data_IF_816462043784
#
_entry.id   IF_816462043784
#
_cell.length_a   1.000
_cell.length_b   1.000
_cell.length_c   1.000
_cell.angle_alpha   90.00
_cell.angle_beta   90.00
_cell.angle_gamma   90.00
#
_symmetry.space_group_name_H-M   'P 1'
#
loop_
_entity.id
_entity.type
_entity.pdbx_description
1 polymer ?
#
# COMPACT_ATOMS: atom_id res chain seq x y z
N UNK A 1 -24.34 -15.79 -15.41
CA UNK A 1 -22.94 -15.26 -15.49
C UNK A 1 -22.45 -16.71 -14.10
N UNK A 2 -21.81 -17.34 -14.08
CA UNK A 2 -20.73 -17.93 -13.45
C UNK A 2 -19.71 -17.10 -13.23
N UNK A 3 -19.45 -17.22 -12.00
CA UNK A 3 -18.89 -15.97 -10.85
C UNK A 3 -17.37 -16.93 -11.86
N UNK A 4 -16.31 -15.92 -12.27
CA UNK A 4 -14.68 -16.84 -12.20
C UNK A 4 -14.15 -16.69 -10.47
N UNK A 5 -13.79 -18.19 -10.66
CA UNK A 5 -13.43 -18.23 -9.40
C UNK A 5 -11.93 -17.52 -8.82
N UNK A 6 -12.06 -16.36 -8.14
CA UNK A 6 -11.04 -15.88 -7.29
C UNK A 6 -10.30 -16.55 -6.07
N UNK A 7 -8.96 -16.69 -6.40
CA UNK A 7 -8.10 -17.08 -5.22
C UNK A 7 -7.36 -16.84 -4.74
N UNK A 8 -7.32 -15.96 -3.45
CA UNK A 8 -6.10 -15.49 -2.79
C UNK A 8 -5.11 -16.35 -1.94
N UNK A 9 -5.13 -18.13 -1.84
CA UNK A 9 -4.80 -18.50 -0.98
C UNK A 9 -3.86 -19.66 -2.41
N UNK A 10 -4.65 -19.71 -3.41
CA UNK A 10 -3.40 -21.01 -4.29
C UNK A 10 -3.63 -20.18 -5.55
N UNK A 11 -2.53 -20.23 -6.12
CA UNK A 11 -1.89 -20.03 -7.54
C UNK A 11 -2.58 -20.98 -8.42
N UNK A 12 -3.49 -20.81 -9.69
CA UNK A 12 -4.53 -21.26 -10.17
C UNK A 12 -3.08 -22.47 -11.52
N UNK A 13 -2.01 -22.21 -11.49
CA UNK A 13 -1.03 -22.77 -12.44
C UNK A 13 -0.20 -23.48 -11.63
N UNK A 14 0.13 -23.47 -10.33
CA UNK A 14 0.44 -24.66 -9.84
C UNK A 14 -0.28 -24.94 -8.53
N UNK A 15 -0.66 -24.82 -8.31
CA UNK A 15 -1.91 -25.38 -7.06
C UNK A 15 -1.16 -25.51 -5.74
N UNK A 16 0.37 -24.87 -5.21
CA UNK A 16 0.77 -24.94 -4.31
C UNK A 16 1.52 -23.61 -4.20
N UNK A 17 1.70 -22.85 -4.50
CA UNK A 17 2.01 -21.37 -3.91
C UNK A 17 0.76 -20.31 -3.90
N UNK A 18 1.36 -19.55 -2.96
CA UNK A 18 0.36 -18.35 -3.25
C UNK A 18 0.26 -17.33 -4.17
N UNK A 19 -0.72 -16.95 -4.83
CA UNK A 19 -0.62 -15.99 -6.33
C UNK A 19 -0.04 -14.59 -5.63
N UNK A 20 1.13 -14.35 -6.35
CA UNK A 20 1.57 -12.81 -6.51
C UNK A 20 0.16 -12.11 -7.31
N UNK A 21 0.15 -11.79 -7.96
CA UNK A 21 -0.41 -10.92 -8.92
C UNK A 21 -2.09 -11.96 -9.39
N UNK A 22 -2.90 -10.79 -9.71
CA UNK A 22 -4.24 -11.37 -10.52
C UNK A 22 -3.70 -10.97 -11.84
N UNK A 23 -4.39 -11.85 -12.78
CA UNK A 23 -4.38 -10.69 -14.23
C UNK A 23 -6.26 -10.24 -14.67
N UNK A 24 -6.03 -9.63 -15.44
CA UNK A 24 -7.52 -8.55 -15.55
C UNK A 24 -8.67 -9.64 -15.96
N UNK A 25 -8.55 -11.04 -16.44
CA UNK A 25 -9.15 -12.11 -16.42
C UNK A 25 -9.93 -12.66 -14.76
N UNK A 26 -9.22 -12.08 -14.07
CA UNK A 26 -9.28 -12.54 -12.32
C UNK A 26 -8.69 -13.42 -11.87
N UNK A 27 -7.94 -14.58 -12.91
CA UNK A 27 -7.53 -15.63 -12.34
C UNK A 27 -5.82 -14.88 -11.89
N UNK A 28 -5.60 -15.64 -10.91
CA UNK A 28 -4.11 -15.47 -9.98
C UNK A 28 -3.21 -16.15 -9.78
N UNK A 29 -1.82 -15.90 -9.94
CA UNK A 29 -0.59 -16.78 -9.94
C UNK A 29 0.51 -16.30 -9.47
N UNK A 30 1.16 -17.29 -9.36
CA UNK A 30 2.50 -16.98 -8.47
C UNK A 30 3.81 -16.66 -9.39
N UNK A 31 4.27 -15.58 -9.00
CA UNK A 31 5.68 -14.97 -9.60
C UNK A 31 6.71 -16.43 -9.93
N UNK A 32 6.51 -17.33 -9.70
CA UNK A 32 7.23 -18.56 -10.57
C UNK A 32 6.42 -19.37 -11.94
N UNK A 33 5.42 -19.19 -11.70
CA UNK A 33 4.14 -19.46 -12.88
C UNK A 33 4.59 -18.56 -13.64
N UNK A 34 4.49 -17.22 -13.45
CA UNK A 34 5.09 -15.84 -14.21
C UNK A 34 6.16 -16.31 -15.10
N UNK A 35 7.56 -16.82 -14.45
CA UNK A 35 8.80 -17.02 -14.93
C UNK A 35 8.31 -18.02 -15.80
N UNK A 36 7.58 -19.69 -15.48
CA UNK A 36 8.07 -20.27 -16.28
C UNK A 36 7.01 -20.39 -17.75
N UNK A 37 5.71 -19.55 -17.49
CA UNK A 37 4.70 -19.49 -18.21
C UNK A 37 4.86 -18.36 -19.29
N UNK A 38 5.70 -17.35 -18.80
CA UNK A 38 5.72 -15.98 -19.58
C UNK A 38 6.74 -16.07 -20.52
N UNK A 39 6.19 -15.40 -21.19
CA UNK A 39 7.04 -14.90 -22.51
C UNK A 39 8.72 -14.32 -22.02
N UNK A 40 9.61 -14.23 -21.75
CA UNK A 40 10.18 -13.58 -21.49
C UNK A 40 11.19 -12.27 -22.58
N UNK A 41 10.87 -11.12 -21.70
CA UNK A 41 11.42 -9.85 -22.45
C UNK A 41 13.25 -10.07 -22.73
N UNK A 42 12.93 -9.38 -24.43
CA UNK A 42 15.00 -9.51 -24.98
C UNK A 42 15.51 -8.13 -24.26
N UNK A 43 14.65 -7.06 -23.81
CA UNK A 43 15.29 -5.72 -23.88
C UNK A 43 15.53 -5.83 -21.82
N UNK A 44 14.94 -6.46 -21.24
CA UNK A 44 14.52 -5.75 -19.90
C UNK A 44 14.89 -7.78 -19.36
N UNK A 45 16.57 -8.23 -18.20
CA UNK A 45 16.06 -9.09 -17.90
C UNK A 45 15.23 -9.51 -16.85
N UNK A 46 14.72 -10.61 -16.52
CA UNK A 46 13.70 -10.63 -15.69
C UNK A 46 12.39 -10.42 -15.61
N UNK A 47 12.33 -9.74 -17.19
CA UNK A 47 10.69 -9.08 -16.80
C UNK A 47 10.10 -10.51 -17.71
N UNK A 48 8.67 -10.69 -18.05
CA UNK A 48 8.09 -11.84 -18.50
C UNK A 48 7.22 -11.24 -18.77
N UNK A 49 6.51 -11.16 -20.15
CA UNK A 49 5.52 -11.19 -20.38
C UNK A 49 4.20 -11.82 -20.49
N UNK A 50 3.05 -11.36 -20.17
CA UNK A 50 2.01 -12.48 -19.89
C UNK A 50 1.05 -12.19 -21.02
N UNK A 51 0.93 -12.85 -21.98
CA UNK A 51 0.04 -12.45 -23.28
C UNK A 51 -1.82 -13.24 -23.35
N UNK A 52 -1.33 -14.51 -22.57
CA UNK A 52 -2.39 -14.97 -22.18
C UNK A 52 -2.98 -15.60 -21.12
N UNK A 53 -4.01 -15.70 -20.03
CA UNK A 53 -4.20 -16.43 -19.03
C UNK A 53 -4.22 -18.06 -19.30
N UNK A 54 -3.42 -18.85 -18.90
CA UNK A 54 -3.10 -20.23 -19.12
C UNK A 54 -4.39 -21.33 -18.67
N UNK A 55 -5.49 -20.84 -17.63
CA UNK A 55 -6.48 -21.23 -17.70
C UNK A 55 -7.86 -20.99 -18.44
N UNK A 56 -8.07 -19.50 -18.97
CA UNK A 56 -9.06 -19.38 -19.50
C UNK A 56 -9.07 -18.92 -20.70
N UNK A 57 -7.47 -18.93 -21.39
CA UNK A 57 -7.22 -18.73 -22.90
C UNK A 57 -7.38 -17.00 -23.15
N UNK A 58 -7.61 -16.34 -21.87
CA UNK A 58 -8.12 -14.94 -22.32
C UNK A 58 -6.71 -14.14 -22.51
N UNK A 59 -6.77 -13.51 -23.52
CA UNK A 59 -5.72 -12.63 -24.43
C UNK A 59 -5.15 -11.25 -23.51
N UNK A 60 -4.24 -11.03 -23.09
CA UNK A 60 -4.14 -9.18 -22.73
C UNK A 60 -2.86 -9.09 -23.18
N UNK A 61 -3.13 -7.31 -23.28
CA UNK A 61 -2.12 -6.83 -24.21
C UNK A 61 -1.04 -6.14 -23.27
N UNK A 62 0.48 -6.19 -23.10
CA UNK A 62 1.09 -5.77 -22.15
C UNK A 62 1.49 -5.65 -20.97
N UNK A 63 0.71 -6.72 -20.01
CA UNK A 63 1.19 -7.28 -18.89
C UNK A 63 2.89 -7.53 -18.63
N UNK A 64 3.61 -6.65 -18.14
CA UNK A 64 5.12 -7.24 -17.40
C UNK A 64 4.84 -7.38 -16.02
N UNK A 65 5.58 -9.11 -15.79
CA UNK A 65 5.79 -9.35 -14.69
C UNK A 65 7.00 -9.23 -14.39
N UNK A 66 7.54 -8.18 -13.73
CA UNK A 66 9.38 -8.16 -13.27
C UNK A 66 9.58 -9.15 -11.91
N UNK A 67 10.39 -10.03 -12.17
CA UNK A 67 11.12 -10.61 -10.77
C UNK A 67 12.24 -10.44 -10.51
N UNK A 68 12.22 -10.31 -9.27
CA UNK A 68 13.52 -10.50 -8.12
C UNK A 68 15.38 -11.37 -9.24
N UNK A 69 15.67 -10.58 -9.49
CA UNK A 69 17.06 -11.10 -9.97
C UNK A 69 17.62 -12.01 -9.08
N UNK A 70 18.16 -13.62 -8.91
CA UNK A 70 18.56 -14.54 -7.60
C UNK A 70 20.12 -13.54 -6.92
N UNK A 71 20.85 -12.57 -7.71
CA UNK A 71 21.64 -12.01 -7.61
C UNK A 71 21.63 -10.88 -6.60
N UNK A 72 20.48 -10.30 -6.88
CA UNK A 72 19.92 -8.82 -6.70
C UNK A 72 20.24 -8.92 -5.12
N UNK A 73 20.71 -7.97 -4.07
CA UNK A 73 20.42 -7.95 -2.91
C UNK A 73 18.71 -7.61 -2.12
N UNK A 74 18.26 -7.95 -1.38
CA UNK A 74 16.50 -8.05 -0.77
C UNK A 74 16.59 -6.55 0.35
N UNK A 75 15.99 -5.62 -0.21
CA UNK A 75 15.88 -4.45 0.45
C UNK A 75 14.61 -3.98 0.65
N UNK A 76 14.28 -3.92 1.96
CA UNK A 76 13.26 -2.96 2.81
C UNK A 76 12.88 -1.56 2.69
N UNK A 77 11.99 -0.98 2.74
CA UNK A 77 11.36 0.28 3.09
C UNK A 77 10.67 0.85 4.49
N UNK A 78 10.69 0.72 5.12
CA UNK A 78 10.04 1.30 6.46
C UNK A 78 9.44 2.57 6.66
N UNK A 79 8.39 3.76 6.42
CA UNK A 79 8.34 4.84 6.29
C UNK A 79 6.89 5.02 7.55
N UNK A 80 7.62 6.03 8.48
CA UNK A 80 6.91 5.95 10.12
C UNK A 80 5.73 7.04 10.08
N UNK A 81 4.63 7.29 10.90
CA UNK A 81 3.88 8.04 11.31
C UNK A 81 4.23 9.22 11.02
N UNK A 82 3.12 10.36 10.81
CA UNK A 82 3.42 11.60 10.82
C UNK A 82 2.64 12.69 10.41
N UNK A 83 1.49 12.31 9.62
CA UNK A 83 0.74 13.63 9.64
C UNK A 83 1.38 14.74 8.11
N UNK A 84 0.83 15.33 8.22
CA UNK A 84 1.63 16.57 6.85
C UNK A 84 3.01 16.33 6.92
N UNK A 85 3.16 15.72 7.99
CA UNK A 85 4.66 15.80 8.03
C UNK A 85 6.02 14.64 6.82
N UNK A 86 4.57 14.27 6.67
CA UNK A 86 5.24 13.07 5.40
C UNK A 86 6.00 13.98 3.95
N UNK A 87 5.74 14.84 4.09
CA UNK A 87 6.61 16.31 3.01
C UNK A 87 8.41 15.85 3.05
N UNK A 88 8.70 15.53 4.54
CA UNK A 88 10.35 15.64 4.47
C UNK A 88 10.40 14.18 4.26
N UNK A 89 9.86 13.07 4.34
CA UNK A 89 9.72 11.79 3.51
C UNK A 89 10.07 11.40 2.39
N UNK A 90 9.29 12.67 1.75
CA UNK A 90 9.27 12.78 0.03
C UNK A 90 10.41 13.62 -0.34
N UNK A 91 11.14 14.88 0.59
CA UNK A 91 12.00 15.38 0.30
C UNK A 91 13.45 14.57 0.44
N UNK A 92 13.66 13.56 1.31
CA UNK A 92 14.41 12.79 1.32
C UNK A 92 14.63 11.55 0.49
N UNK A 93 13.52 11.29 -0.05
CA UNK A 93 13.60 10.31 -0.90
C UNK A 93 14.14 10.87 -2.09
N UNK A 94 13.86 11.51 -2.80
CA UNK A 94 14.13 13.28 -4.14
C UNK A 94 15.69 12.93 -3.89
N UNK A 95 16.04 13.57 -2.41
CA UNK A 95 17.76 13.41 -2.32
C UNK A 95 18.03 12.12 -2.56
N UNK A 96 17.56 11.10 -1.51
CA UNK A 96 18.52 9.76 -2.04
C UNK A 96 18.43 9.14 -3.63
N UNK A 97 17.32 9.69 -4.29
CA UNK A 97 17.33 9.67 -5.91
C UNK A 97 18.37 10.00 -6.14
N UNK A 98 18.52 11.36 -6.27
CA UNK A 98 19.15 12.32 -7.27
C UNK A 98 20.87 11.84 -6.67
N UNK A 99 20.94 11.60 -5.41
CA UNK A 99 22.49 11.39 -5.30
C UNK A 99 22.89 9.76 -5.53
N UNK A 100 22.20 8.64 -5.24
CA UNK A 100 21.88 7.58 -6.34
C UNK A 100 22.20 7.60 -7.61
N UNK A 101 21.36 8.46 -8.39
CA UNK A 101 21.83 8.49 -9.44
C UNK A 101 22.82 9.05 -10.02
N UNK A 102 23.43 9.91 -9.12
CA UNK A 102 24.94 10.51 -9.50
C UNK A 102 25.99 9.96 -9.50
N UNK A 103 25.86 8.79 -8.16
CA UNK A 103 26.86 7.25 -8.37
C UNK A 103 27.17 6.52 -9.47
N UNK A 104 25.79 6.05 -9.51
CA UNK A 104 25.55 5.06 -10.49
C UNK A 104 25.61 5.30 -12.01
N UNK A 105 25.57 6.90 -12.37
CA UNK A 105 25.49 7.52 -13.81
C UNK A 105 24.55 7.36 -14.44
N UNK A 106 23.39 6.51 -13.72
CA UNK A 106 21.94 6.47 -14.66
C UNK A 106 20.94 6.96 -13.70
N UNK A 107 19.54 7.04 -14.11
CA UNK A 107 18.44 7.94 -13.39
C UNK A 107 17.51 6.16 -12.80
N UNK A 108 18.00 5.96 -11.39
CA UNK A 108 17.29 4.93 -11.14
C UNK A 108 15.80 5.23 -10.17
N UNK A 109 15.08 5.29 -10.53
CA UNK A 109 13.60 5.44 -10.08
C UNK A 109 13.26 4.90 -8.62
N UNK A 110 13.44 5.08 -7.63
CA UNK A 110 12.91 4.44 -6.40
C UNK A 110 11.79 3.86 -6.21
N UNK A 111 10.52 4.40 -7.10
CA UNK A 111 9.30 3.70 -7.13
C UNK A 111 9.27 2.14 -8.26
N UNK A 112 10.39 2.18 -8.83
CA UNK A 112 10.78 1.36 -9.97
C UNK A 112 11.82 0.26 -9.15
N UNK A 113 11.33 -1.01 -8.78
CA UNK A 113 12.15 -2.26 -8.33
C UNK A 113 13.02 -1.44 -7.45
N UNK A 114 13.13 -0.87 -6.80
CA UNK A 114 14.66 -0.43 -5.79
C UNK A 114 13.82 -0.73 -4.16
N UNK A 115 13.03 -1.12 -4.24
CA UNK A 115 12.60 -1.82 -3.30
C UNK A 115 11.95 -3.15 -3.28
N UNK A 116 11.94 -4.53 -2.31
CA UNK A 116 11.24 -5.50 -2.49
C UNK A 116 10.07 -5.29 -1.51
N UNK A 117 10.08 -4.52 -0.79
CA UNK A 117 9.62 -4.25 0.38
C UNK A 117 8.70 -2.78 0.94
N UNK A 118 7.89 -2.66 0.40
CA UNK A 118 7.48 -0.84 1.70
C UNK A 118 6.55 -1.18 2.55
N UNK A 119 6.78 -1.11 3.40
CA UNK A 119 5.79 -0.96 4.58
C UNK A 119 5.91 0.37 5.60
N UNK A 120 4.91 0.80 5.40
CA UNK A 120 4.31 2.94 5.84
C UNK A 120 3.05 2.42 7.07
N UNK A 121 3.00 3.57 7.68
CA UNK A 121 1.79 3.84 9.03
C UNK A 121 1.47 5.39 8.56
N UNK A 122 0.08 5.68 8.82
CA UNK A 122 -0.32 6.73 9.01
C UNK A 122 -0.36 7.87 7.37
N UNK A 123 0.13 8.80 7.65
CA UNK A 123 0.11 9.37 6.33
C UNK A 123 1.05 8.97 5.11
N UNK A 124 2.81 8.39 5.68
CA UNK A 124 3.32 7.95 4.89
C UNK A 124 3.33 6.53 4.73
N UNK A 125 2.29 5.89 5.05
CA UNK A 125 1.54 4.52 4.22
C UNK A 125 1.11 4.97 3.06
N UNK A 126 0.10 6.15 3.16
CA UNK A 126 -0.09 6.27 2.08
C UNK A 126 1.08 7.38 0.88
N UNK A 127 1.98 7.15 1.74
CA UNK A 127 3.67 7.60 0.65
C UNK A 127 3.43 5.72 0.27
N UNK A 128 4.02 5.11 1.00
CA UNK A 128 4.21 4.10 0.33
C UNK A 128 3.09 3.42 -0.41
N UNK A 129 2.17 3.91 -0.18
CA UNK A 129 1.07 3.59 -1.76
C UNK A 129 1.01 3.78 -2.77
N UNK A 130 1.09 5.26 -3.11
CA UNK A 130 1.34 6.40 -3.96
C UNK A 130 2.39 6.24 -5.08
N UNK A 131 3.89 5.63 -4.31
CA UNK A 131 4.89 5.48 -4.84
C UNK A 131 4.75 4.10 -5.35
N UNK A 132 4.37 2.95 -4.84
CA UNK A 132 4.60 1.71 -4.76
C UNK A 132 2.98 0.98 -5.71
N UNK A 133 2.09 1.17 -5.15
CA UNK A 133 0.92 1.02 -5.79
C UNK A 133 0.35 1.88 -6.88
N UNK A 134 0.45 2.91 -6.66
CA UNK A 134 0.25 3.62 -8.14
C UNK A 134 1.39 3.80 -8.83
N UNK A 135 2.66 3.60 -8.69
CA UNK A 135 3.99 3.78 -9.21
C UNK A 135 3.78 5.27 -9.83
N UNK A 136 3.73 6.27 -9.22
CA UNK A 136 3.96 7.48 -9.26
C UNK A 136 5.46 7.84 -8.73
N UNK A 137 5.92 8.81 -9.81
CA UNK A 137 7.00 9.64 -9.44
C UNK A 137 7.04 10.29 -8.09
N UNK A 138 8.43 10.20 -7.48
CA UNK A 138 8.58 10.95 -6.37
C UNK A 138 8.04 12.44 -5.93
N UNK A 139 8.79 12.77 -6.92
CA UNK A 139 8.35 14.59 -7.66
C UNK A 139 6.84 14.81 -7.88
N UNK A 140 6.15 13.67 -8.44
CA UNK A 140 4.68 13.94 -8.56
C UNK A 140 3.70 13.54 -7.38
N UNK A 141 4.48 12.70 -6.83
CA UNK A 141 3.48 11.86 -5.62
C UNK A 141 4.05 13.40 -4.29
N UNK A 142 5.19 14.27 -4.52
CA UNK A 142 4.99 15.46 -3.41
C UNK A 142 4.30 16.34 -4.14
N UNK A 143 3.92 16.49 -5.13
CA UNK A 143 2.69 17.64 -5.66
C UNK A 143 1.26 17.19 -5.43
N UNK A 144 1.56 16.00 -5.71
CA UNK A 144 -0.16 15.00 -4.96
C UNK A 144 -0.24 15.16 -3.37
N UNK A 145 0.46 14.67 -2.97
CA UNK A 145 0.75 14.95 -1.60
C UNK A 145 0.21 16.62 -0.88
N UNK A 146 0.72 17.47 -1.28
CA UNK A 146 0.31 18.35 -0.94
C UNK A 146 -1.20 19.07 -1.28
N UNK A 147 -1.37 18.19 -2.31
CA UNK A 147 -2.74 18.82 -2.52
C UNK A 147 -4.33 17.85 -1.76
N UNK A 148 -3.22 16.50 -1.47
CA UNK A 148 -4.47 15.49 -0.70
C UNK A 148 -4.66 16.15 0.43
N UNK A 149 -3.77 16.45 1.24
CA UNK A 149 -3.25 17.24 2.50
C UNK A 149 -4.22 18.59 2.63
N UNK A 150 -3.78 19.13 1.81
CA UNK A 150 -4.74 20.27 1.69
C UNK A 150 -6.29 20.21 1.52
N UNK A 151 -6.59 19.22 0.99
CA UNK A 151 -7.92 18.99 0.74
C UNK A 151 -8.43 18.48 1.67
N UNK A 152 -7.94 17.09 2.56
CA UNK A 152 -8.22 16.34 3.51
C UNK A 152 -8.22 17.20 4.76
N UNK A 153 -7.63 18.29 4.70
CA UNK A 153 -7.35 18.78 6.17
C UNK A 153 -8.17 20.30 6.11
N UNK A 154 -9.40 20.59 5.17
CA UNK A 154 -9.82 21.40 5.21
C UNK A 154 -10.53 21.87 6.33
N UNK A 155 -10.25 23.02 7.34
CA UNK A 155 -11.64 22.81 7.92
C UNK A 155 -13.18 23.05 7.50
N UNK A 156 -14.14 22.40 8.11
CA UNK A 156 -15.78 23.03 8.24
C UNK A 156 -15.34 24.59 7.80
N UNK A 157 -16.68 25.03 7.04
CA UNK A 157 -16.78 26.33 6.91
C UNK A 157 -17.99 26.66 8.11
N UNK A 158 -17.46 27.64 8.78
CA UNK A 158 -17.75 28.46 9.83
C UNK A 158 -18.92 29.40 9.80
N UNK A 159 -20.09 29.64 9.65
CA UNK A 159 -20.70 30.08 9.41
C UNK A 159 -20.61 31.68 10.05
N UNK A 160 -20.11 32.19 11.10
CA UNK A 160 -19.92 32.75 11.64
C UNK A 160 -18.17 33.19 11.06
N UNK A 161 -18.24 34.83 11.97
CA UNK A 161 -16.66 35.29 12.32
C UNK A 161 -16.09 35.52 12.98
N UNK A 162 -16.27 35.60 14.02
CA UNK A 162 -16.17 35.20 15.31
C UNK A 162 -14.93 33.83 16.21
N UNK A 163 -13.71 34.52 16.08
CA UNK A 163 -12.67 33.13 16.40
C UNK A 163 -13.36 32.43 17.61
N UNK A 164 -13.53 33.20 18.11
CA UNK A 164 -13.80 32.16 19.69
C UNK A 164 -15.12 31.37 19.39
N UNK A 165 -16.19 31.64 19.02
CA UNK A 165 -17.36 30.96 18.69
C UNK A 165 -17.05 29.82 17.77
N UNK A 166 -16.14 29.49 16.56
CA UNK A 166 -15.98 29.15 15.70
C UNK A 166 -14.53 27.80 16.46
N UNK A 167 -14.47 28.53 17.54
CA UNK A 167 -13.53 27.35 18.50
C UNK A 167 -14.64 26.49 19.57
N UNK A 168 -15.26 26.97 19.55
CA UNK A 168 -16.18 26.29 21.03
C UNK A 168 -17.67 25.17 19.95
N UNK A 169 -18.03 25.86 18.61
CA UNK A 169 -18.37 25.10 17.40
C UNK A 169 -17.77 24.02 17.12
N UNK A 170 -16.31 24.41 16.46
CA UNK A 170 -15.35 23.41 16.56
C UNK A 170 -15.16 22.14 17.84
N UNK A 171 -15.26 22.45 19.07
CA UNK A 171 -14.84 21.75 19.61
C UNK A 171 -16.24 20.92 20.26
N UNK A 172 -17.22 21.46 20.05
CA UNK A 172 -19.02 21.19 19.77
C UNK A 172 -19.34 19.64 18.98
N UNK A 173 -18.64 20.38 17.56
CA UNK A 173 -18.76 19.67 16.58
C UNK A 173 -17.69 18.14 16.15
N UNK A 174 -16.86 18.54 17.28
CA UNK A 174 -15.87 17.31 17.32
C UNK A 174 -16.33 16.03 18.12
N UNK A 175 -16.85 16.80 19.63
CA UNK A 175 -17.68 16.01 20.62
C UNK A 175 -18.58 15.25 19.82
N UNK A 176 -19.45 15.74 18.67
CA UNK A 176 -20.21 14.97 18.31
C UNK A 176 -20.42 14.31 16.84
N UNK A 177 -19.41 14.74 16.67
CA UNK A 177 -18.82 14.18 15.45
C UNK A 177 -17.35 12.89 15.60
N UNK A 178 -16.90 12.90 16.86
CA UNK A 178 -16.06 12.64 17.21
C UNK A 178 -14.56 12.59 15.88
N UNK A 179 -14.48 13.63 15.22
CA UNK A 179 -13.33 14.17 14.21
C UNK A 179 -13.14 15.55 14.33
N UNK A 180 -12.20 16.20 14.17
CA UNK A 180 -11.81 17.63 13.66
C UNK A 180 -12.03 17.86 12.13
N UNK A 181 -11.79 17.03 11.42
CA UNK A 181 -11.80 16.70 10.11
C UNK A 181 -13.62 16.11 9.43
N UNK A 182 -14.29 16.68 8.31
CA UNK A 182 -15.17 15.89 7.48
C UNK A 182 -14.75 14.88 6.80
N UNK A 183 -15.54 13.45 7.23
CA UNK A 183 -15.40 12.08 7.09
C UNK A 183 -15.30 12.13 5.38
N UNK A 184 -16.38 12.80 4.80
CA UNK A 184 -16.43 13.19 3.48
C UNK A 184 -15.66 13.84 2.51
N UNK A 185 -14.62 14.75 3.15
CA UNK A 185 -13.74 15.47 2.82
C UNK A 185 -12.50 14.23 2.46
N UNK A 186 -12.27 13.79 3.73
CA UNK A 186 -10.77 13.02 3.33
C UNK A 186 -11.34 11.36 2.41
N UNK A 187 -12.89 11.13 2.29
CA UNK A 187 -13.50 9.81 1.33
C UNK A 187 -13.11 10.52 -0.34
N UNK A 188 -13.38 11.43 -0.38
CA UNK A 188 -13.12 12.81 -1.81
C UNK A 188 -11.96 12.63 -2.18
N UNK A 189 -10.94 13.19 -1.31
CA UNK A 189 -9.67 13.08 -1.36
C UNK A 189 -8.60 12.17 -1.61
N UNK A 190 -8.89 11.15 -1.33
CA UNK A 190 -8.46 9.80 -1.45
C UNK A 190 -8.69 8.90 -2.50
N UNK A 191 -9.79 9.12 -2.85
CA UNK A 191 -10.80 8.36 -4.14
C UNK A 191 -10.38 9.25 -5.10
N UNK A 192 -10.05 10.42 -5.24
CA UNK A 192 -9.56 11.48 -6.44
C UNK A 192 -8.37 11.25 -6.59
N UNK A 193 -7.24 10.83 -5.09
CA UNK A 193 -5.94 10.79 -5.69
C UNK A 193 -5.49 9.20 -5.88
N UNK A 194 -6.35 8.19 -5.45
CA UNK A 194 -6.19 6.85 -5.76
C UNK A 194 -6.90 6.23 -6.42
N UNK A 195 -8.02 6.93 -7.15
CA UNK A 195 -9.06 5.99 -7.52
C UNK A 195 -10.15 4.89 -6.95
N UNK A 196 -11.42 5.43 -7.59
CA UNK A 196 -12.09 4.54 -6.79
C UNK A 196 -12.10 3.13 -6.21
N UNK A 197 -12.08 2.73 -7.70
CA UNK A 197 -12.07 1.04 -8.26
C UNK A 197 -10.51 0.11 -8.07
N UNK A 198 -9.51 0.96 -7.67
CA UNK A 198 -8.43 0.56 -7.57
C UNK A 198 -7.80 -0.59 -6.31
N UNK A 199 -8.24 -1.86 -6.73
CA UNK A 199 -7.52 -3.05 -6.11
C UNK A 199 -6.24 -2.64 -5.26
N UNK A 200 -6.38 -3.19 -3.90
CA UNK A 200 -5.24 -2.81 -3.43
C UNK A 200 -3.88 -3.84 -4.05
N UNK A 201 -4.41 -5.41 -4.05
CA UNK A 201 -3.72 -6.44 -4.69
C UNK A 201 -3.51 -6.48 -6.20
N UNK A 202 -4.27 -5.63 -7.13
CA UNK A 202 -4.02 -5.05 -8.40
C UNK A 202 -3.01 -4.29 -8.59
N UNK A 203 -1.74 -5.22 -9.27
CA UNK A 203 -0.12 -4.77 -8.96
C UNK A 203 0.08 -4.29 -10.65
N UNK A 204 -0.01 -3.40 -11.07
CA UNK A 204 0.52 -2.31 -12.43
C UNK A 204 1.79 -2.81 -12.45
N UNK A 205 2.65 -3.61 -12.88
CA UNK A 205 4.17 -3.76 -13.46
C UNK A 205 5.25 -3.86 -12.16
N UNK A 206 5.09 -2.68 -11.21
CA UNK A 206 5.92 -2.65 -10.15
C UNK A 206 5.96 -4.00 -9.03
N UNK A 207 7.80 -4.40 -8.91
CA UNK A 207 7.72 -5.52 -8.20
C UNK A 207 7.51 -5.68 -6.63
N UNK A 208 7.67 -4.00 -6.05
CA UNK A 208 7.57 -3.81 -4.39
C UNK A 208 6.21 -4.28 -4.23
N UNK A 209 6.12 -5.15 -2.84
CA UNK A 209 5.36 -5.62 -1.86
C UNK A 209 4.89 -4.61 -1.13
N UNK A 210 3.54 -4.02 -0.78
CA UNK A 210 2.93 -3.17 -0.27
C UNK A 210 2.26 -3.15 1.41
N UNK A 211 2.92 -2.73 2.17
CA UNK A 211 2.13 -3.03 3.53
C UNK A 211 1.48 -1.86 4.07
N UNK A 212 0.63 -1.56 4.77
CA UNK A 212 0.33 -0.44 5.57
C UNK A 212 -0.14 -0.80 7.05
N UNK A 213 0.44 -0.54 8.16
CA UNK A 213 -0.48 -0.77 9.62
C UNK A 213 -1.81 0.37 9.56
N UNK A 214 -2.57 -0.20 10.88
CA UNK A 214 -3.81 0.05 10.95
C UNK A 214 -4.29 -0.47 12.19
N UNK A 215 -5.14 0.03 13.08
CA UNK A 215 -5.75 -0.67 14.48
C UNK A 215 -7.01 -0.32 14.48
N UNK A 216 -7.22 -1.81 14.76
CA UNK A 216 -8.87 -2.03 15.12
C UNK A 216 -9.10 -1.45 16.15
N UNK A 217 -11.07 -1.19 16.58
CA UNK A 217 -11.55 -1.15 17.79
C UNK A 217 -11.04 -1.24 18.98
N UNK A 218 -10.89 -2.99 18.49
CA UNK A 218 -10.04 -3.65 20.10
C UNK A 218 -8.63 -3.29 20.55
N UNK A 219 -8.06 -2.01 19.81
CA UNK A 219 -6.29 -1.48 20.41
C UNK A 219 -6.03 -2.56 19.52
N UNK A 220 -6.31 -3.76 18.72
CA UNK A 220 -4.89 -4.62 18.08
C UNK A 220 -4.83 -4.25 16.59
N UNK A 221 -3.30 -4.29 16.49
CA UNK A 221 -2.64 -4.04 15.41
C UNK A 221 -2.67 -4.47 14.62
N UNK A 222 -3.30 -4.42 12.94
CA UNK A 222 -3.17 -4.95 12.08
C UNK A 222 -2.68 -4.35 11.07
N UNK A 223 -2.27 -5.29 9.82
CA UNK A 223 -1.55 -4.55 8.63
C UNK A 223 -2.61 -5.29 7.29
N UNK A 224 -2.94 -4.02 6.28
CA UNK A 224 -2.93 -4.32 4.95
C UNK A 224 -2.41 -4.27 3.87
N UNK A 225 -2.02 -5.55 3.29
CA UNK A 225 -1.30 -5.84 2.46
C UNK A 225 -1.33 -6.20 0.83
N UNK A 226 -0.76 -5.72 0.07
CA UNK A 226 -0.77 -5.88 -1.54
C UNK A 226 -0.56 -6.91 -2.14
N UNK A 227 0.30 -8.19 -0.87
CA UNK A 227 0.94 -9.67 -1.55
C UNK A 227 -0.35 -10.28 -1.24
N UNK A 228 -0.56 -11.29 -1.76
CA UNK A 228 -0.68 -12.96 -0.71
C UNK A 228 0.52 -13.84 -0.28
N UNK A 229 0.05 -14.25 0.98
CA UNK A 229 1.48 -14.87 1.77
C UNK A 229 0.42 -15.71 2.15
N UNK A 230 1.20 -17.19 2.82
CA UNK A 230 -0.05 -18.06 3.49
C UNK A 230 1.31 -18.62 4.01
N UNK A 231 2.03 -18.25 5.09
CA UNK A 231 1.90 -18.48 6.51
C UNK A 231 1.13 -18.04 7.36
N UNK A 232 -0.19 -18.86 7.71
CA UNK A 232 -0.73 -18.24 9.01
C UNK A 232 0.49 -17.63 10.13
N UNK A 233 -0.19 -16.67 10.54
CA UNK A 233 1.72 -15.88 11.44
C UNK A 233 0.92 -16.03 12.59
N UNK A 234 2.42 -16.41 12.94
CA UNK A 234 2.29 -16.44 14.44
C UNK A 234 0.95 -15.70 15.53
N UNK A 235 1.00 -16.88 16.24
CA UNK A 235 -0.21 -16.12 17.28
C UNK A 235 0.18 -15.23 17.53
N UNK A 236 1.12 -15.44 18.21
CA UNK A 236 2.24 -14.13 19.04
C UNK A 236 3.29 -13.30 17.95
N UNK A 237 2.71 -13.33 16.68
CA UNK A 237 3.61 -11.95 16.50
C UNK A 237 3.14 -10.41 16.87
N UNK A 238 1.75 -10.36 17.54
CA UNK A 238 1.28 -8.95 17.73
C UNK A 238 0.44 -8.29 16.96
N UNK A 239 0.37 -8.73 15.84
CA UNK A 239 -0.32 -7.89 14.94
C UNK A 239 -1.54 -9.31 14.46
N UNK A 240 -2.34 -8.75 13.14
CA UNK A 240 -3.37 -9.76 12.26
C UNK A 240 -3.28 -8.62 11.10
N UNK A 241 -3.20 -10.01 10.15
CA UNK A 241 -3.44 -8.95 8.79
C UNK A 241 -4.79 -9.02 7.67
N UNK A 242 -5.40 -7.91 7.40
CA UNK A 242 -6.58 -7.65 7.13
C UNK A 242 -6.62 -8.51 5.92
N UNK A 243 -7.58 -9.27 5.70
CA UNK A 243 -7.82 -9.63 3.96
C UNK A 243 -9.65 -9.97 3.90
N UNK A 244 -10.21 -9.51 3.38
CA UNK A 244 -11.58 -9.80 2.88
C UNK A 244 -11.31 -11.25 2.20
N UNK A 245 -12.36 -11.71 2.52
CA UNK A 245 -12.44 -13.63 1.46
C UNK A 245 -13.33 -13.55 0.08
N UNK A 246 -14.01 -12.28 0.00
CA UNK A 246 -15.00 -12.06 -0.86
C UNK A 246 -14.83 -10.73 -1.46
N UNK A 247 -14.21 -9.97 -1.01
CA UNK A 247 -13.74 -8.70 -2.46
C UNK A 247 -12.50 -8.27 -2.32
N UNK A 248 -11.94 -7.42 -3.04
CA UNK A 248 -10.81 -6.80 -2.50
C UNK A 248 -10.58 -5.55 -1.98
N UNK A 249 -9.59 -5.39 -1.47
CA UNK A 249 -9.98 -3.68 -0.48
C UNK A 249 -9.19 -2.39 -1.73
N UNK A 250 -9.90 -1.66 -1.35
CA UNK A 250 -9.42 -0.46 -2.56
C UNK A 250 -8.46 0.43 -1.60
N UNK A 251 -7.63 0.60 -2.77
CA UNK A 251 -6.18 1.56 -2.47
C UNK A 251 -6.88 2.21 -1.20
N UNK A 252 -7.93 3.44 -1.59
CA UNK A 252 -8.39 4.47 -0.88
C UNK A 252 -8.81 4.15 0.38
N UNK A 253 -9.25 3.03 0.88
CA UNK A 253 -9.70 2.56 1.89
C UNK A 253 -8.79 1.94 2.58
N UNK A 254 -7.62 0.86 2.35
CA UNK A 254 -7.19 1.29 3.03
C UNK A 254 -5.90 2.28 3.36
N UNK A 255 -5.98 3.21 2.79
CA UNK A 255 -5.31 4.63 2.65
C UNK A 255 -6.14 4.77 4.28
N UNK A 256 -7.34 5.26 4.17
CA UNK A 256 -8.22 5.67 5.09
C UNK A 256 -7.77 5.09 6.34
N UNK A 257 -8.22 3.78 6.77
CA UNK A 257 -8.02 3.09 7.56
C UNK A 257 -6.37 3.35 8.20
N UNK A 258 -5.57 3.51 7.55
CA UNK A 258 -4.04 3.59 8.16
C UNK A 258 -4.13 4.84 8.63
N UNK A 259 -4.65 5.98 8.15
CA UNK A 259 -4.32 7.87 8.33
C UNK A 259 -5.67 8.49 9.04
N UNK A 260 -6.68 7.30 9.70
CA UNK A 260 -7.72 7.77 10.36
C UNK A 260 -7.06 8.18 12.00
N UNK A 261 -6.19 8.94 12.03
CA UNK A 261 -6.05 9.18 13.51
C UNK A 261 -6.65 9.89 13.86
N UNK A 262 -7.43 9.31 15.67
CA UNK A 262 -8.57 9.76 16.72
C UNK A 262 -8.03 11.01 16.41
N UNK A 263 -8.97 11.97 16.82
CA UNK A 263 -9.24 13.41 17.33
C UNK A 263 -9.24 13.94 15.67
N UNK A 264 -8.72 13.57 15.28
CA UNK A 264 -8.28 14.38 13.70
C UNK A 264 -9.69 14.00 12.73
N UNK A 265 -9.68 12.81 12.36
CA UNK A 265 -10.51 12.02 11.43
C UNK A 265 -11.08 10.79 11.96
N UNK A 266 -12.40 10.68 11.01
CA UNK A 266 -13.60 9.72 11.87
C UNK A 266 -12.86 7.95 11.67
N UNK A 267 -12.92 6.97 12.19
CA UNK A 267 -12.54 5.84 11.75
C UNK A 267 -13.30 5.00 10.34
N UNK A 268 -12.22 4.23 9.61
CA UNK A 268 -13.15 3.85 8.68
C UNK A 268 -13.98 2.26 9.23
N UNK A 269 -15.13 1.78 8.68
CA UNK A 269 -15.63 1.13 8.89
C UNK A 269 -15.87 0.32 7.60
N UNK A 270 -15.41 -0.92 7.28
CA UNK A 270 -14.54 -1.70 5.95
C UNK A 270 -16.44 -2.99 6.63
N UNK A 271 -16.85 -3.46 5.75
CA UNK A 271 -17.79 -4.20 5.63
C UNK A 271 -16.96 -5.60 5.58
N UNK A 272 -17.81 -6.40 7.07
CA UNK A 272 -17.58 -7.51 7.49
C UNK A 272 -15.91 -7.97 8.08
N UNK A 273 -15.16 -6.60 7.76
CA UNK A 273 -14.09 -6.42 8.47
C UNK A 273 -13.91 -6.08 9.81
N UNK A 274 -14.68 -4.82 9.99
CA UNK A 274 -14.71 -4.28 11.08
C UNK A 274 -14.51 -2.67 10.74
N UNK A 275 -13.64 -1.95 12.17
CA UNK A 275 -13.66 -0.65 12.40
C UNK A 275 -12.04 -0.38 12.43
N UNK A 276 -11.66 0.45 11.95
CA UNK A 276 -9.84 0.51 12.12
C UNK A 276 -9.78 2.60 12.20
N UNK A 277 -8.64 2.42 13.09
CA UNK A 277 -8.18 3.61 13.16
C UNK A 277 -7.07 4.10 12.81
N UNK A 278 -5.98 4.77 12.77
CA UNK A 278 -4.75 4.75 12.36
C UNK A 278 -3.79 3.87 12.80
N UNK A 279 -2.38 3.38 12.31
CA UNK A 279 -1.72 2.51 12.30
C UNK A 279 -0.58 3.18 13.87
N UNK A 280 -0.87 4.90 13.51
CA UNK A 280 0.43 4.74 14.79
C UNK A 280 -0.11 5.48 16.09
N UNK A 281 -1.36 4.74 16.35
CA UNK A 281 -1.24 4.45 17.97
C UNK A 281 -0.60 3.38 18.55
N UNK A 282 -0.25 2.58 18.09
CA UNK A 282 0.62 1.35 17.96
C UNK A 282 1.95 1.27 17.65
N UNK A 283 2.00 1.74 16.12
CA UNK A 283 2.90 1.11 15.22
C UNK A 283 3.22 2.46 14.97
N UNK A 284 3.58 3.35 15.31
CA UNK A 284 3.82 4.65 14.32
C UNK A 284 4.94 4.45 13.91
N UNK A 285 6.32 3.47 13.87
CA UNK A 285 7.50 2.42 13.24
C UNK A 285 7.40 1.66 12.81
N UNK A 286 6.93 1.08 11.35
CA UNK A 286 6.35 -0.21 11.18
C UNK A 286 7.38 -1.26 11.18
N UNK A 287 8.67 -1.03 11.30
CA UNK A 287 10.29 -1.85 10.81
C UNK A 287 10.19 -3.04 11.39
N UNK A 288 9.73 -3.04 12.41
CA UNK A 288 9.20 -4.36 13.40
C UNK A 288 8.25 -5.25 12.83
N UNK A 289 7.09 -4.93 11.93
CA UNK A 289 6.23 -5.48 11.47
C UNK A 289 6.58 -6.00 10.38
N UNK A 290 7.36 -4.64 9.18
CA UNK A 290 8.37 -5.13 8.03
C UNK A 290 8.82 -6.39 8.15
N UNK A 291 9.87 -6.54 9.25
CA UNK A 291 10.63 -7.53 9.64
C UNK A 291 10.35 -8.90 9.41
N UNK A 292 8.93 -8.86 10.48
CA UNK A 292 7.78 -10.27 10.69
C UNK A 292 7.26 -10.76 9.44
N UNK A 293 7.03 -9.47 8.02
CA UNK A 293 6.04 -9.70 7.39
C UNK A 293 7.26 -10.50 6.29
N UNK A 294 9.01 -9.87 6.12
CA UNK A 294 9.78 -10.21 5.31
C UNK A 294 10.07 -11.56 4.86
N UNK A 295 9.57 -12.72 5.54
CA UNK A 295 9.41 -14.08 5.11
C UNK A 295 8.76 -13.91 4.30
N UNK A 296 7.14 -13.41 4.64
CA UNK A 296 5.86 -14.10 4.07
C UNK A 296 6.17 -13.19 2.54
N UNK A 297 7.09 -11.82 2.23
CA UNK A 297 7.13 -11.61 0.76
C UNK A 297 8.54 -11.97 0.22
N UNK A 298 9.60 -12.33 0.65
CA UNK A 298 10.81 -13.25 0.12
C UNK A 298 11.23 -14.12 0.91
N UNK A 299 10.50 -14.99 0.45
CA UNK A 299 10.38 -16.65 1.28
C UNK A 299 11.74 -17.47 0.88
N UNK A 300 12.43 -16.76 -0.17
CA UNK A 300 13.56 -17.50 -0.50
C UNK A 300 14.88 -16.40 -0.28
N UNK A 301 14.74 -15.50 0.15
CA UNK A 301 15.82 -14.87 0.86
C UNK A 301 15.81 -14.50 2.57
N UNK A 302 17.10 -14.53 2.95
CA UNK A 302 17.16 -14.55 4.28
C UNK A 302 16.56 -13.31 4.91
N UNK A 303 17.41 -12.73 5.97
CA UNK A 303 16.59 -10.94 6.26
C UNK A 303 16.83 -10.09 5.51
N UNK A 304 16.61 -9.24 5.01
CA UNK A 304 16.67 -7.90 4.56
C UNK A 304 18.70 -7.46 4.57
N UNK A 305 18.88 -7.34 3.28
CA UNK A 305 20.14 -7.33 3.17
C UNK A 305 20.00 -5.47 3.45
N UNK A 306 19.54 -4.88 2.98
CA UNK A 306 19.26 -3.55 3.08
C UNK A 306 17.45 -3.06 3.95
N UNK A 307 17.88 -1.82 5.26
CA UNK A 307 16.43 -1.95 5.45
C UNK A 307 16.77 -0.07 5.93
N UNK A 308 15.44 0.12 5.32
CA UNK A 308 15.69 1.67 5.19
C UNK A 308 14.61 2.52 5.93
N UNK A 309 14.92 3.15 7.06
CA UNK A 309 13.86 3.97 7.65
C UNK A 309 13.66 5.47 7.63
N UNK A 310 12.44 6.05 7.84
CA UNK A 310 12.47 7.41 7.19
C UNK A 310 10.97 7.87 7.54
#
# INVERSE_FOLDING_TARGET
HLDKPISSRVCFGCLARFPDRRLPCLHSFCEICFEVFGKRCNNQLYTFHILECTICFARFDGIKVHIQTPTAGARMLTVDGGGIRGVVTLISLIRLQAAISRIVGVKLPIQEHFFDMAIGTSSRGLIALGLFSQGWSVDEWLRQFIWLTNKAFRRRPHPTCLPILCRVIDYMNSFAADSQYSADGIEEALKEAFGDERDMCARDNNRTKVAITATTTNSLPCVFTSYNSGGERPLDCGYTVVRPYDRGIKVWEAGWCTSAAPWYFSPKRLAGLGTFHDGGLWQNNPTSIGLWEWPHVCPDAGEPDLVLSL
#
